data_IF_882878498004
#
_entry.id   IF_882878498004
#
_cell.length_a   1.000
_cell.length_b   1.000
_cell.length_c   1.000
_cell.angle_alpha   90.00
_cell.angle_beta   90.00
_cell.angle_gamma   90.00
#
_symmetry.space_group_name_H-M   'P 1'
#
loop_
_entity.id
_entity.type
_entity.pdbx_description
1 polymer ?
#
# COMPACT_ATOMS: atom_id res chain seq x y z
N UNK A 1 5.25 23.83 10.43
CA UNK A 1 6.32 24.33 9.95
C UNK A 1 5.81 23.69 8.46
N UNK A 2 5.11 24.29 7.61
CA UNK A 2 4.63 24.29 6.26
C UNK A 2 5.44 23.98 5.55
N UNK A 3 6.39 22.89 4.60
CA UNK A 3 7.26 22.70 3.84
C UNK A 3 6.78 23.32 2.53
N UNK A 4 6.46 24.62 2.50
CA UNK A 4 6.20 25.44 1.55
C UNK A 4 6.77 25.56 -0.01
N UNK A 5 8.21 25.28 0.36
CA UNK A 5 9.20 25.18 -1.28
C UNK A 5 9.18 24.12 -2.16
N UNK A 6 7.59 23.20 -1.77
CA UNK A 6 7.83 22.24 -2.97
C UNK A 6 6.54 21.85 -4.07
N UNK A 7 6.87 22.49 -5.18
CA UNK A 7 6.36 22.17 -6.39
C UNK A 7 6.16 20.91 -6.94
N UNK A 8 4.42 20.08 -6.74
CA UNK A 8 4.68 18.80 -7.51
C UNK A 8 4.95 18.89 -8.96
N UNK A 9 6.00 18.36 -9.26
CA UNK A 9 6.77 18.20 -10.36
C UNK A 9 5.96 16.93 -11.56
N UNK A 10 4.62 17.34 -12.13
CA UNK A 10 3.84 16.24 -13.15
C UNK A 10 4.83 15.84 -14.62
N UNK A 11 5.51 14.49 -14.60
CA UNK A 11 6.14 14.18 -15.71
C UNK A 11 5.14 14.20 -17.00
N UNK A 12 5.56 14.31 -18.06
CA UNK A 12 4.47 14.00 -19.26
C UNK A 12 3.99 12.72 -19.33
N UNK A 13 4.61 11.19 -18.43
CA UNK A 13 3.99 10.07 -18.03
C UNK A 13 2.60 10.14 -16.74
N UNK A 14 1.82 10.25 -17.32
CA UNK A 14 1.18 10.36 -16.04
C UNK A 14 0.68 9.14 -15.55
N UNK A 15 -0.49 8.83 -14.72
CA UNK A 15 -0.73 7.39 -14.32
C UNK A 15 -1.73 6.57 -14.94
N UNK A 16 -2.75 7.37 -16.14
CA UNK A 16 -3.33 7.05 -16.88
C UNK A 16 -2.41 6.36 -18.35
N UNK A 17 -1.16 6.44 -18.54
CA UNK A 17 -0.08 6.16 -19.41
C UNK A 17 0.54 5.03 -18.87
N UNK A 18 0.63 4.96 -17.27
CA UNK A 18 1.26 4.03 -17.15
C UNK A 18 0.62 2.96 -17.57
N UNK A 19 -0.87 3.28 -16.57
CA UNK A 19 -1.91 1.88 -16.77
C UNK A 19 -2.36 1.41 -18.16
N UNK A 20 -2.14 2.18 -19.14
CA UNK A 20 -2.17 1.74 -20.54
C UNK A 20 -1.06 0.87 -20.84
N UNK A 21 0.15 1.14 -20.78
CA UNK A 21 1.49 0.51 -20.75
C UNK A 21 1.34 -0.92 -19.92
N UNK A 22 0.86 -1.05 -19.19
CA UNK A 22 0.68 -2.24 -18.42
C UNK A 22 -0.36 -3.32 -18.52
N UNK A 23 -1.66 -2.71 -18.98
CA UNK A 23 -2.88 -3.12 -19.51
C UNK A 23 -3.59 -3.19 -18.12
N UNK A 24 -3.20 -2.29 -17.41
CA UNK A 24 -3.64 -2.46 -15.99
C UNK A 24 -4.03 -0.83 -15.20
N UNK A 25 -4.83 -1.01 -13.99
CA UNK A 25 -5.42 0.51 -13.30
C UNK A 25 -4.96 1.00 -12.18
N UNK A 26 -4.12 1.05 -11.68
CA UNK A 26 -3.79 1.08 -10.08
C UNK A 26 -5.31 1.13 -8.91
N UNK A 27 -5.25 -0.10 -7.86
CA UNK A 27 -6.01 -0.02 -7.06
C UNK A 27 -5.39 -0.43 -5.33
N UNK A 28 -5.94 -0.08 -4.58
CA UNK A 28 -5.46 -0.78 -3.21
C UNK A 28 -6.60 -1.73 -2.20
N UNK A 29 -6.42 -2.59 -1.85
CA UNK A 29 -6.79 -3.52 -1.03
C UNK A 29 -6.20 -3.07 0.85
N UNK A 30 -7.32 -2.88 1.39
CA UNK A 30 -6.50 -2.61 2.94
C UNK A 30 -7.18 -4.01 3.58
N UNK A 31 -6.45 -4.71 4.09
CA UNK A 31 -6.34 -5.98 5.18
C UNK A 31 -6.36 -5.35 6.57
N UNK A 32 -7.65 -5.31 7.04
CA UNK A 32 -7.73 -4.99 8.59
C UNK A 32 -8.09 -5.89 9.26
N UNK A 33 -7.65 -6.28 10.72
CA UNK A 33 -7.81 -6.89 11.98
C UNK A 33 -6.95 -7.04 12.52
N UNK A 34 -7.14 -7.51 13.67
CA UNK A 34 -6.56 -8.12 14.71
C UNK A 34 -5.35 -9.23 14.54
N UNK A 35 -4.05 -8.91 15.43
CA UNK A 35 -2.90 -9.75 15.22
C UNK A 35 -3.27 -11.42 14.99
N UNK A 36 -2.85 -12.37 13.97
CA UNK A 36 -2.87 -13.54 13.90
C UNK A 36 -4.36 -13.53 13.29
N UNK A 37 -5.19 -12.84 12.88
CA UNK A 37 -6.69 -12.67 12.04
C UNK A 37 -6.44 -13.47 10.77
N UNK A 38 -4.68 -14.01 10.24
CA UNK A 38 -4.95 -14.38 9.14
C UNK A 38 -4.25 -13.22 7.80
N UNK A 39 -4.05 -12.14 8.06
CA UNK A 39 -4.62 -11.08 7.05
C UNK A 39 -3.06 -11.27 6.10
N UNK A 40 -2.15 -11.15 6.67
CA UNK A 40 -0.93 -11.81 5.76
C UNK A 40 -1.19 -12.67 5.04
N UNK A 41 -1.31 -14.03 5.66
CA UNK A 41 -1.77 -15.35 4.86
C UNK A 41 -3.03 -14.84 3.46
N UNK A 42 -4.09 -14.52 3.60
CA UNK A 42 -5.27 -14.02 2.69
C UNK A 42 -4.32 -12.87 1.53
N UNK A 43 -3.24 -11.77 2.27
CA UNK A 43 -2.54 -10.78 1.34
C UNK A 43 -2.09 -12.05 0.05
N UNK A 44 -1.37 -12.79 1.18
CA UNK A 44 0.01 -13.63 -0.20
C UNK A 44 -0.49 -14.54 -0.95
N UNK A 45 -2.15 -14.79 -0.59
CA UNK A 45 -2.59 -15.94 -1.54
C UNK A 45 -3.65 -15.44 -2.66
N UNK A 46 -4.01 -14.13 -2.26
CA UNK A 46 -4.69 -12.83 -3.44
C UNK A 46 -3.39 -12.77 -4.43
N UNK A 47 -2.17 -12.56 -3.56
CA UNK A 47 -1.33 -12.03 -4.07
C UNK A 47 -0.94 -13.01 -5.43
N UNK A 48 -0.55 -14.21 -4.92
CA UNK A 48 -0.57 -15.17 -5.89
C UNK A 48 -1.06 -15.43 -7.04
N UNK A 49 -2.44 -16.01 -6.62
CA UNK A 49 -3.52 -15.78 -7.79
C UNK A 49 -3.15 -14.73 -8.82
N UNK A 50 -3.31 -13.40 -8.13
CA UNK A 50 -3.50 -11.97 -9.43
C UNK A 50 -2.06 -12.40 -9.72
N UNK A 51 -0.91 -12.75 -9.37
CA UNK A 51 0.55 -13.05 -10.31
C UNK A 51 0.46 -14.23 -11.27
N UNK A 52 -0.10 -15.22 -11.36
CA UNK A 52 -0.92 -16.17 -11.84
C UNK A 52 -1.70 -16.08 -13.17
N UNK A 53 -2.49 -14.95 -13.02
CA UNK A 53 -3.09 -13.98 -14.08
C UNK A 53 -2.44 -13.45 -14.75
N UNK A 54 -1.62 -13.07 -14.53
CA UNK A 54 -0.30 -12.18 -14.99
C UNK A 54 -0.75 -10.34 -14.68
N UNK A 55 -1.01 -10.55 -13.54
CA UNK A 55 -1.28 -9.03 -12.98
C UNK A 55 0.50 -8.30 -12.41
N UNK A 56 0.56 -7.88 -12.64
CA UNK A 56 1.33 -7.13 -11.45
C UNK A 56 0.97 -6.88 -9.88
N UNK A 57 1.80 -7.31 -8.90
CA UNK A 57 1.43 -7.04 -7.43
C UNK A 57 1.65 -7.02 -7.10
N UNK A 58 1.82 -6.46 -5.70
CA UNK A 58 2.60 -5.81 -4.56
C UNK A 58 2.09 -6.41 -3.06
N UNK A 59 2.77 -6.92 -2.28
CA UNK A 59 2.40 -6.95 -0.79
C UNK A 59 3.05 -6.16 0.15
N UNK A 60 2.60 -4.92 0.89
CA UNK A 60 2.92 -4.23 2.22
C UNK A 60 2.74 -5.06 3.17
N UNK A 61 3.29 -5.85 3.49
CA UNK A 61 3.22 -6.65 5.27
C UNK A 61 3.89 -5.93 6.47
N UNK A 62 3.02 -5.29 7.44
CA UNK A 62 3.65 -4.35 8.52
C UNK A 62 5.03 -5.05 8.99
N UNK A 63 5.16 -6.31 8.85
CA UNK A 63 6.50 -6.96 9.72
C UNK A 63 7.89 -6.43 8.13
N UNK A 64 7.58 -6.22 7.06
CA UNK A 64 8.58 -6.29 5.93
C UNK A 64 8.82 -4.71 5.94
N UNK A 65 7.62 -3.96 5.90
CA UNK A 65 7.81 -2.85 6.22
C UNK A 65 8.66 -1.84 7.61
N UNK A 66 8.41 -2.27 8.58
CA UNK A 66 9.15 -2.36 10.03
C UNK A 66 10.75 -2.84 9.76
N UNK A 67 11.11 -4.25 8.95
CA UNK A 67 12.85 -4.09 9.30
C UNK A 67 13.34 -3.33 8.02
N UNK A 68 12.45 -2.36 7.19
CA UNK A 68 13.08 -1.27 6.35
C UNK A 68 12.92 0.19 6.44
N UNK A 69 11.92 0.56 5.45
CA UNK A 69 11.55 1.84 6.06
C UNK A 69 10.59 2.73 7.28
N UNK A 70 10.53 1.50 7.84
CA UNK A 70 10.07 1.68 9.36
C UNK A 70 10.82 1.30 10.69
N UNK A 71 12.14 0.74 10.16
CA UNK A 71 12.79 0.44 11.43
C UNK A 71 13.16 1.42 12.45
N UNK A 72 13.05 2.79 12.39
CA UNK A 72 13.17 4.11 13.33
C UNK A 72 11.80 3.62 13.73
N UNK A 73 10.92 3.35 13.85
CA UNK A 73 9.85 3.35 14.92
C UNK A 73 9.77 2.20 16.34
N UNK A 74 9.11 3.06 16.88
CA UNK A 74 9.17 1.81 18.15
C UNK A 74 7.60 1.56 17.87
N UNK A 75 7.49 0.33 18.85
CA UNK A 75 5.86 -0.38 18.82
C UNK A 75 4.74 0.26 19.47
N UNK A 76 5.12 2.16 20.13
CA UNK A 76 4.09 2.61 21.02
C UNK A 76 2.86 3.08 20.13
N UNK A 77 1.94 3.79 20.44
CA UNK A 77 0.84 3.92 19.52
C UNK A 77 1.15 5.33 18.64
N UNK A 78 2.05 6.09 18.94
CA UNK A 78 2.86 7.21 18.10
C UNK A 78 3.43 6.36 16.66
N UNK A 79 4.46 5.43 16.88
CA UNK A 79 4.83 4.56 16.31
C UNK A 79 4.58 3.95 15.27
N UNK A 80 3.43 3.20 15.93
CA UNK A 80 2.39 2.57 14.65
C UNK A 80 1.60 3.98 13.94
N UNK A 81 0.55 4.81 14.11
CA UNK A 81 0.47 6.36 13.48
C UNK A 81 1.37 6.47 12.67
N UNK A 82 2.76 6.91 13.05
CA UNK A 82 3.92 6.85 12.04
C UNK A 82 3.87 6.16 10.49
N UNK A 83 3.81 4.67 11.33
CA UNK A 83 4.23 3.33 10.37
C UNK A 83 2.98 4.01 8.89
N UNK A 84 1.67 3.89 9.78
CA UNK A 84 0.46 4.00 9.14
C UNK A 84 0.61 4.86 7.98
N UNK A 85 1.08 6.16 8.41
CA UNK A 85 0.83 7.36 7.91
C UNK A 85 2.46 7.20 6.15
N UNK A 86 3.83 6.60 7.06
CA UNK A 86 4.79 6.16 5.64
C UNK A 86 4.03 5.27 4.94
N UNK A 87 3.80 4.31 5.07
CA UNK A 87 2.87 3.35 4.01
C UNK A 87 2.02 3.60 3.41
N UNK A 88 1.06 4.58 4.14
CA UNK A 88 -0.26 4.98 3.30
C UNK A 88 0.16 6.29 2.06
N UNK A 89 1.49 6.93 2.40
CA UNK A 89 2.16 7.75 1.26
C UNK A 89 3.09 7.00 0.45
N UNK A 90 3.67 5.43 0.84
CA UNK A 90 3.98 4.49 -0.09
C UNK A 90 2.94 4.23 -1.13
N UNK A 91 2.18 4.07 -0.59
CA UNK A 91 1.01 3.32 -1.25
C UNK A 91 0.74 3.71 -2.36
N UNK A 92 0.55 5.06 -1.95
CA UNK A 92 0.07 6.63 -2.56
C UNK A 92 0.99 6.77 -4.20
N UNK A 93 2.20 6.59 -4.18
CA UNK A 93 3.42 6.47 -5.33
C UNK A 93 3.38 5.22 -5.76
N UNK A 94 2.94 4.09 -5.54
CA UNK A 94 2.66 2.61 -6.25
C UNK A 94 1.37 2.84 -6.91
N UNK A 95 0.33 3.43 -6.98
CA UNK A 95 -0.70 3.82 -7.24
C UNK A 95 -0.22 4.50 -8.16
N UNK A 96 0.34 5.72 -8.29
CA UNK A 96 0.69 6.84 -9.25
C UNK A 96 1.91 6.31 -10.21
N UNK A 97 2.61 5.01 -9.80
CA UNK A 97 3.44 4.30 -10.81
C UNK A 97 2.26 3.54 -11.89
N UNK A 98 0.92 3.28 -11.82
CA UNK A 98 0.03 2.54 -12.78
C UNK A 98 -0.25 0.86 -12.80
N UNK A 99 -0.04 0.33 -11.50
CA UNK A 99 -0.68 -0.58 -11.62
C UNK A 99 -2.00 -1.26 -10.75
N UNK A 100 -3.07 -1.49 -11.78
CA UNK A 100 -4.12 -2.64 -11.45
C UNK A 100 -5.38 -2.01 -11.89
N UNK A 101 -6.53 -2.82 -12.55
CA UNK A 101 -7.70 -3.08 -13.52
C UNK A 101 -9.31 -1.88 -12.54
N UNK A 102 -10.09 -1.90 -14.07
CA UNK A 102 -11.63 -1.76 -13.19
C UNK A 102 -12.26 -3.10 -13.12
N UNK A 103 -13.14 -3.60 -12.35
CA UNK A 103 -13.37 -4.41 -11.24
C UNK A 103 -11.98 -4.12 -10.12
N UNK A 104 -13.18 -4.44 -9.33
CA UNK A 104 -11.71 -4.30 -7.66
C UNK A 104 -10.61 -5.25 -8.08
N UNK A 105 -9.73 -4.66 -7.22
CA UNK A 105 -8.53 -5.76 -7.29
C UNK A 105 -7.06 -5.81 -7.69
N UNK A 106 -5.73 -6.00 -7.29
CA UNK A 106 -5.39 -5.15 -5.66
C UNK A 106 -3.99 -4.73 -5.28
N UNK A 107 -3.70 -3.41 -4.90
CA UNK A 107 -2.36 -3.44 -4.26
C UNK A 107 -2.83 -3.96 -2.94
N UNK A 108 -2.06 -5.08 -2.17
CA UNK A 108 -2.39 -5.74 -0.70
C UNK A 108 -1.55 -5.09 0.40
N UNK A 109 -2.22 -4.70 1.50
CA UNK A 109 -1.64 -4.19 2.66
C UNK A 109 -2.05 -5.10 4.22
N UNK A 110 -0.59 -5.08 4.70
CA UNK A 110 -1.06 -6.33 6.04
C UNK A 110 -0.75 -5.41 7.20
N UNK A 111 -1.86 -4.91 7.78
CA UNK A 111 -1.10 -4.37 9.56
C UNK A 111 -2.07 -4.95 10.31
N UNK A 112 -1.09 -4.58 11.26
CA UNK A 112 -2.16 -5.03 12.91
C UNK A 112 -2.52 -3.87 13.47
N UNK A 113 -3.52 -3.90 13.82
CA UNK A 113 -4.92 -3.39 14.51
C UNK A 113 -4.53 -1.55 14.05
N UNK A 114 -6.45 -1.45 13.52
CA UNK A 114 -6.67 -0.26 13.70
C UNK A 114 -8.10 -0.33 13.99
N UNK A 115 -8.97 -1.33 14.81
CA UNK A 115 -9.91 -0.90 15.21
C UNK A 115 -9.75 0.00 17.06
N UNK A 116 -11.07 1.08 16.84
CA UNK A 116 -10.54 2.01 17.82
C UNK A 116 -9.92 3.24 17.16
N UNK A 117 -10.79 4.08 16.62
CA UNK A 117 -11.05 5.28 17.06
C UNK A 117 -11.38 6.15 15.62
N UNK A 118 -12.73 5.60 15.05
CA UNK A 118 -13.35 7.02 14.64
C UNK A 118 -15.12 7.03 15.19
N UNK A 119 -15.06 7.10 15.76
CA UNK A 119 -16.46 7.58 16.89
C UNK A 119 -16.28 9.08 16.31
#
# INVERSE_FOLDING_TARGET
MDNTNTIAFRGAVNRAKRELLLGQKSVVLWFTGLSCSGKSTIAHLVEEKLHESGRLTYVFDGDNVRQGLCRDLSVSPEGRAENLRRISEMVRLFLDAGEVPQNPDLLLRTDQETIETCA
#
